data_IF_706330541245
#
_entry.id   IF_706330541245
#
_cell.length_a   1.000
_cell.length_b   1.000
_cell.length_c   1.000
_cell.angle_alpha   90.00
_cell.angle_beta   90.00
_cell.angle_gamma   90.00
#
_symmetry.space_group_name_H-M   'P 1'
#
loop_
_entity.id
_entity.type
_entity.pdbx_description
1 polymer ?
#
# COMPACT_ATOMS: atom_id res chain seq x y z
N UNK A 1 -16.31 2.32 15.36
CA UNK A 1 -14.87 1.86 14.91
C UNK A 1 -14.51 2.10 13.60
N UNK A 2 -13.58 2.63 12.78
CA UNK A 2 -13.44 2.80 10.99
C UNK A 2 -12.58 1.99 11.09
N UNK A 3 -13.53 1.75 9.59
CA UNK A 3 -12.46 -0.05 8.77
C UNK A 3 -11.85 0.70 8.22
N UNK A 4 -10.32 0.00 7.65
CA UNK A 4 -9.49 0.65 6.81
C UNK A 4 -10.03 -0.01 5.20
N UNK A 5 -9.96 0.81 4.45
CA UNK A 5 -10.05 0.98 3.46
C UNK A 5 -9.12 0.99 2.28
N UNK A 6 -8.88 -0.09 1.07
CA UNK A 6 -8.48 0.45 -0.18
C UNK A 6 -8.80 0.58 -0.99
N UNK A 7 -7.94 1.20 -2.19
CA UNK A 7 -8.49 0.94 -3.68
C UNK A 7 -7.50 1.54 -4.79
N UNK A 8 -7.81 0.81 -5.84
CA UNK A 8 -6.58 1.15 -6.89
C UNK A 8 -7.14 2.72 -7.38
N UNK A 9 -6.03 3.53 -7.35
CA UNK A 9 -6.44 5.28 -8.10
C UNK A 9 -6.07 4.98 -9.18
N UNK A 10 -5.73 3.56 -10.37
CA UNK A 10 -5.37 4.20 -11.50
C UNK A 10 -6.11 2.72 -12.34
N UNK A 11 -6.70 2.95 -13.58
CA UNK A 11 -6.90 2.11 -14.49
C UNK A 11 -6.68 0.84 -14.24
N UNK A 12 -7.50 0.22 -14.16
CA UNK A 12 -7.13 -1.71 -14.15
C UNK A 12 -6.53 -1.79 -15.89
N UNK A 13 -5.57 -2.96 -16.07
CA UNK A 13 -5.10 -3.46 -16.70
C UNK A 13 -3.32 -2.96 -17.53
N UNK A 14 -3.51 -2.52 -18.42
CA UNK A 14 -1.90 -1.71 -18.97
C UNK A 14 -1.02 -1.03 -18.41
N UNK A 15 -1.78 0.18 -17.22
CA UNK A 15 -0.70 0.87 -16.91
C UNK A 15 0.42 0.34 -16.56
N UNK A 16 1.37 1.57 -16.82
CA UNK A 16 2.90 1.37 -15.89
C UNK A 16 3.00 0.96 -15.23
N UNK A 17 2.15 2.15 -13.88
CA UNK A 17 2.60 2.44 -12.29
C UNK A 17 0.48 1.82 -11.95
N UNK A 18 0.58 1.12 -11.15
CA UNK A 18 -0.80 0.99 -10.70
C UNK A 18 -0.18 1.64 -8.75
N UNK A 19 -1.25 2.24 -8.84
CA UNK A 19 -1.85 2.99 -7.25
C UNK A 19 -2.70 2.56 -6.21
N UNK A 20 -2.12 1.87 -5.12
CA UNK A 20 -2.92 1.84 -3.89
C UNK A 20 -3.35 2.29 -3.33
N UNK A 21 -4.24 2.63 -2.52
CA UNK A 21 -4.52 3.91 -1.48
C UNK A 21 -5.05 3.13 -0.41
N UNK A 22 -4.25 3.27 0.85
CA UNK A 22 -4.88 2.93 2.39
C UNK A 22 -5.36 3.92 2.92
N UNK A 23 -6.52 3.93 3.76
CA UNK A 23 -7.01 4.72 4.37
C UNK A 23 -7.83 4.12 5.81
N UNK A 24 -7.49 4.74 7.09
CA UNK A 24 -8.38 4.27 8.29
C UNK A 24 -7.08 4.10 9.40
N UNK A 25 -8.14 3.42 10.52
CA UNK A 25 -7.32 3.26 11.82
C UNK A 25 -6.26 2.12 11.91
N UNK A 26 -6.28 1.20 11.02
CA UNK A 26 -5.54 -0.45 10.74
C UNK A 26 -4.75 0.53 9.67
N UNK A 27 -4.32 1.61 9.26
CA UNK A 27 -3.56 1.56 7.94
C UNK A 27 -1.80 1.18 8.21
N UNK A 28 -1.68 1.86 9.20
CA UNK A 28 -0.05 1.71 9.93
C UNK A 28 0.33 0.02 10.30
N UNK A 29 -0.58 -0.41 10.64
CA UNK A 29 -0.86 -2.12 11.07
C UNK A 29 -0.43 -3.05 9.54
N UNK A 30 -1.37 -2.24 8.50
CA UNK A 30 -1.23 -2.80 7.32
C UNK A 30 -0.03 -2.46 6.95
N UNK A 31 0.36 -1.61 6.94
CA UNK A 31 2.22 -0.82 6.37
C UNK A 31 3.11 -1.43 6.79
N UNK A 32 2.76 -1.82 8.19
CA UNK A 32 3.82 -3.06 8.80
C UNK A 32 3.78 -3.84 8.54
N UNK A 33 3.03 -4.83 7.94
CA UNK A 33 2.78 -6.23 7.96
C UNK A 33 3.63 -6.50 6.08
N UNK A 34 3.10 -5.34 5.53
CA UNK A 34 3.35 -5.68 3.91
C UNK A 34 4.85 -5.19 3.94
N UNK A 35 5.70 -4.55 4.72
CA UNK A 35 6.74 -4.19 4.93
C UNK A 35 7.89 -4.84 5.80
N UNK A 36 7.12 -6.10 6.20
CA UNK A 36 7.81 -7.26 7.11
C UNK A 36 8.58 -6.81 8.48
N UNK A 37 7.03 -5.91 9.15
CA UNK A 37 7.76 -5.40 10.39
C UNK A 37 8.77 -4.11 10.47
N UNK A 38 9.54 -3.82 9.43
CA UNK A 38 10.57 -2.98 9.24
C UNK A 38 10.39 -1.40 9.63
N UNK A 39 11.31 -0.83 9.72
CA UNK A 39 10.82 0.78 10.00
C UNK A 39 9.80 1.24 8.97
N UNK A 40 9.00 1.97 9.07
CA UNK A 40 7.96 2.89 8.84
C UNK A 40 8.82 4.02 8.03
N UNK A 41 8.48 4.20 7.17
CA UNK A 41 8.81 5.82 6.23
C UNK A 41 9.16 6.61 6.60
N UNK A 42 9.65 7.74 6.72
CA UNK A 42 9.25 9.11 7.16
C UNK A 42 8.18 9.69 6.59
N UNK A 43 7.24 10.22 7.04
CA UNK A 43 6.06 11.04 6.63
C UNK A 43 5.78 11.87 5.33
N UNK A 44 5.37 11.56 4.62
CA UNK A 44 4.91 12.78 3.42
C UNK A 44 6.13 12.29 2.34
N UNK A 45 7.24 11.36 2.13
CA UNK A 45 8.09 10.83 1.58
C UNK A 45 8.05 10.07 0.67
N UNK A 46 8.47 10.21 -0.81
CA UNK A 46 7.76 8.30 -1.60
C UNK A 46 9.45 8.14 -1.32
N UNK A 47 9.64 6.49 -0.85
CA UNK A 47 10.70 5.77 -0.42
C UNK A 47 10.38 4.44 -0.71
N UNK A 48 11.73 3.70 -1.79
CA UNK A 48 11.17 2.41 -2.23
C UNK A 48 11.46 1.66 -0.93
N UNK A 49 10.63 0.63 -1.16
CA UNK A 49 10.36 -0.76 -0.43
C UNK A 49 9.97 -1.64 -0.98
N UNK A 50 10.70 -3.08 -0.71
CA UNK A 50 10.41 -4.06 -0.43
C UNK A 50 8.90 -4.47 0.00
N UNK A 51 7.88 -5.02 -0.96
CA UNK A 51 6.67 -5.57 -0.64
C UNK A 51 6.17 -6.81 -0.13
N UNK A 52 5.79 -7.32 0.74
CA UNK A 52 5.65 -8.57 0.85
C UNK A 52 3.84 -9.37 1.15
N UNK A 53 3.26 -10.34 0.33
CA UNK A 53 2.50 -11.13 1.03
C UNK A 53 2.27 -11.33 2.67
N UNK A 54 1.63 -10.54 3.71
CA UNK A 54 1.37 -10.95 4.75
C UNK A 54 1.08 -12.41 5.06
N UNK A 55 0.28 -12.82 4.41
CA UNK A 55 0.07 -14.44 4.76
C UNK A 55 1.81 -15.33 4.46
N UNK A 56 2.48 -15.18 3.56
CA UNK A 56 3.22 -16.35 3.23
C UNK A 56 4.51 -15.45 2.86
N UNK A 57 4.51 -14.51 3.10
CA UNK A 57 6.23 -13.81 2.98
C UNK A 57 6.73 -13.58 1.78
N UNK A 58 5.87 -13.71 0.64
CA UNK A 58 6.59 -14.16 -0.40
C UNK A 58 6.80 -12.75 -1.09
N UNK A 59 8.09 -12.09 -1.74
CA UNK A 59 7.57 -10.76 -2.13
C UNK A 59 7.14 -10.43 -3.11
N UNK A 60 6.02 -9.77 -3.18
CA UNK A 60 5.00 -8.90 -3.96
C UNK A 60 5.68 -8.10 -5.29
N UNK A 61 6.98 -6.93 -4.57
CA UNK A 61 7.50 -6.20 -5.56
C UNK A 61 8.23 -5.33 -5.25
N UNK A 62 8.86 -4.50 -5.56
CA UNK A 62 9.37 -3.42 -4.88
C UNK A 62 8.74 -2.01 -5.54
N UNK A 63 8.16 -1.15 -4.31
CA UNK A 63 7.56 -0.19 -4.28
C UNK A 63 7.62 1.33 -3.65
N UNK A 64 7.13 2.18 -4.82
CA UNK A 64 7.63 3.37 -3.87
C UNK A 64 6.45 3.52 -3.06
N UNK A 65 6.37 4.09 -1.60
CA UNK A 65 5.24 3.67 -0.72
C UNK A 65 5.52 5.82 0.06
N UNK A 66 4.11 6.27 0.37
CA UNK A 66 4.36 7.57 0.81
C UNK A 66 3.32 7.26 2.60
N UNK A 67 3.79 7.80 3.21
CA UNK A 67 2.92 7.18 4.58
C UNK A 67 2.51 8.58 4.89
N UNK A 68 1.25 8.72 5.10
CA UNK A 68 0.65 9.87 5.42
C UNK A 68 -0.17 10.20 6.80
N UNK A 69 0.56 9.97 8.03
CA UNK A 69 -0.28 10.22 9.25
C UNK A 69 -1.45 11.04 9.25
N UNK A 70 -2.47 10.87 10.02
CA UNK A 70 -3.14 12.18 10.21
C UNK A 70 -2.92 12.80 11.09
N UNK A 71 -3.32 14.29 11.06
CA UNK A 71 -4.74 14.39 9.79
C UNK A 71 -4.32 15.26 8.87
N UNK A 72 -2.63 14.65 8.16
CA UNK A 72 -2.03 15.92 7.09
C UNK A 72 -2.06 14.48 5.78
N UNK A 73 -3.26 13.98 5.53
CA UNK A 73 -3.44 13.21 4.55
C UNK A 73 -4.21 13.37 4.10
N UNK A 74 -4.72 12.81 2.53
CA UNK A 74 -5.76 12.54 2.01
C UNK A 74 -7.08 12.72 2.89
N UNK A 75 -7.21 12.24 3.33
CA UNK A 75 -8.50 11.96 4.15
C UNK A 75 -8.89 12.14 5.20
N UNK A 76 -7.64 12.80 6.04
CA UNK A 76 -7.77 13.12 7.10
C UNK A 76 -7.23 11.91 8.34
N UNK A 77 -7.46 10.99 8.23
CA UNK A 77 -6.99 10.01 8.96
C UNK A 77 -5.72 9.25 8.36
N UNK A 78 -5.02 7.91 9.37
CA UNK A 78 -3.32 7.28 8.56
C UNK A 78 -3.79 7.15 7.17
N UNK A 79 -2.98 6.95 6.73
CA UNK A 79 -3.12 6.81 4.88
C UNK A 79 -1.80 6.76 4.37
N UNK A 80 -1.86 5.84 3.97
CA UNK A 80 -0.44 5.40 2.45
C UNK A 80 -0.92 4.69 1.01
N UNK A 81 -0.36 5.17 0.26
CA UNK A 81 -0.16 4.99 -1.33
C UNK A 81 0.64 3.93 -1.10
N UNK A 82 0.97 2.83 -1.91
CA UNK A 82 1.95 2.21 -3.01
C UNK A 82 1.67 2.29 -4.16
N UNK A 83 2.98 3.10 -4.98
CA UNK A 83 2.76 2.43 -6.02
C UNK A 83 3.78 1.72 -6.72
N UNK A 84 3.17 0.83 -7.25
CA UNK A 84 4.39 -0.67 -8.05
C UNK A 84 4.01 -0.74 -9.19
N UNK A 85 4.57 -1.60 -9.82
CA UNK A 85 4.35 -2.17 -11.30
C UNK A 85 2.99 -2.18 -11.72
N UNK A 86 2.58 -1.96 -12.87
CA UNK A 86 1.23 -2.01 -13.56
C UNK A 86 1.51 -3.70 -14.27
N UNK A 87 0.18 -3.84 -14.58
CA UNK A 87 -0.03 -4.95 -15.35
C UNK A 87 -1.44 -5.98 -14.71
N UNK A 88 -1.91 -6.77 -15.81
CA UNK A 88 -2.74 -7.10 -14.69
C UNK A 88 -2.65 -8.25 -13.54
N UNK A 89 -1.64 -8.97 -14.12
CA UNK A 89 -0.86 -10.24 -12.99
C UNK A 89 -0.41 -9.31 -11.58
N UNK A 90 0.18 -7.98 -11.58
CA UNK A 90 0.68 -7.41 -10.69
C UNK A 90 -0.31 -6.76 -9.33
N UNK A 91 -1.65 -6.30 -10.72
CA UNK A 91 -2.22 -6.25 -10.09
C UNK A 91 -3.67 -6.68 -9.71
N UNK A 92 -3.48 -8.04 -9.76
CA UNK A 92 -4.36 -9.23 -9.01
C UNK A 92 -3.70 -10.13 -8.01
N UNK A 93 -2.07 -10.00 -8.07
CA UNK A 93 -1.48 -10.56 -6.85
C UNK A 93 -1.62 -9.48 -5.40
N UNK A 94 -1.46 -8.37 -5.98
CA UNK A 94 -2.01 -7.12 -5.14
C UNK A 94 -3.13 -7.51 -4.12
N UNK A 95 -4.35 -7.02 -5.37
CA UNK A 95 -5.48 -7.46 -4.45
C UNK A 95 -5.82 -8.56 -4.08
N UNK A 96 -5.34 -9.68 -4.31
CA UNK A 96 -5.29 -10.59 -3.71
C UNK A 96 -4.57 -10.83 -2.01
N UNK A 97 -3.67 -10.28 -2.42
CA UNK A 97 -2.95 -10.20 -1.01
C UNK A 97 -3.54 -9.46 0.19
N UNK A 98 -4.09 -8.26 -0.20
CA UNK A 98 -4.83 -7.09 0.46
C UNK A 98 -6.13 -7.61 1.11
N UNK A 99 -7.07 -8.62 0.43
CA UNK A 99 -8.10 -9.37 0.68
C UNK A 99 -7.89 -10.06 1.56
N UNK A 100 -6.90 -10.78 2.34
CA UNK A 100 -6.53 -11.56 2.84
C UNK A 100 -6.68 -11.17 4.49
#
# INVERSE_FOLDING_TARGET
MYETIFAPVTANGTSAISVFRFSGNGSKNILKSLIKNNKIPLARKLVLKKIYNPSNNELLDVCLICWMPKPNSFTGEDCFEIQCHGGLATMQAFTKAFLQ
#
